data_IF_328875905275
#
_entry.id   IF_328875905275
#
_cell.length_a   1.000
_cell.length_b   1.000
_cell.length_c   1.000
_cell.angle_alpha   90.00
_cell.angle_beta   90.00
_cell.angle_gamma   90.00
#
_symmetry.space_group_name_H-M   'P 1'
#
loop_
_entity.id
_entity.type
_entity.pdbx_description
1 polymer ?
#
# COMPACT_ATOMS: atom_id res chain seq x y z
N UNK A 1 20.61 5.44 -14.46
CA UNK A 1 19.81 5.29 -13.12
C UNK A 1 19.87 7.05 -13.00
N UNK A 2 18.82 7.64 -12.16
CA UNK A 2 18.60 8.62 -11.99
C UNK A 2 18.21 8.54 -10.07
N UNK A 3 18.53 10.05 -9.93
CA UNK A 3 17.99 10.26 -8.44
C UNK A 3 16.79 10.89 -8.31
N UNK A 4 16.28 10.47 -7.91
CA UNK A 4 14.60 10.70 -7.71
C UNK A 4 13.95 11.05 -6.38
N UNK A 5 13.45 12.24 -5.35
CA UNK A 5 12.97 12.47 -4.63
C UNK A 5 11.29 12.63 -4.57
N UNK A 6 10.58 11.38 -4.07
CA UNK A 6 9.28 11.88 -4.22
C UNK A 6 8.75 11.98 -3.19
N UNK A 7 7.92 12.90 -3.31
CA UNK A 7 6.75 13.69 -2.32
C UNK A 7 5.84 13.35 -2.09
N UNK A 8 5.22 13.12 -1.30
CA UNK A 8 3.70 12.98 -0.69
C UNK A 8 2.82 12.01 -0.05
N UNK A 9 2.37 10.96 0.32
CA UNK A 9 1.88 10.11 1.05
C UNK A 9 2.24 8.79 1.21
N UNK A 10 3.13 8.72 2.55
CA UNK A 10 2.91 6.87 2.97
C UNK A 10 2.06 6.57 3.81
N UNK A 11 1.64 5.39 3.36
CA UNK A 11 0.25 4.58 4.72
C UNK A 11 1.02 3.51 4.98
N UNK A 12 0.42 2.53 6.06
CA UNK A 12 0.42 1.46 6.30
C UNK A 12 -0.56 1.14 6.14
N UNK A 13 -1.06 0.00 4.59
CA UNK A 13 -2.14 -0.40 4.38
C UNK A 13 -1.96 -2.09 4.95
N UNK A 14 -3.34 -1.80 5.90
CA UNK A 14 -3.89 -3.19 6.77
C UNK A 14 -4.66 -3.84 5.50
N UNK A 15 -4.90 -4.72 4.79
CA UNK A 15 -5.28 -5.33 4.14
C UNK A 15 -6.53 -6.57 4.41
N UNK A 16 -7.65 -6.55 4.99
CA UNK A 16 -8.24 -8.03 5.14
C UNK A 16 -9.01 -8.15 4.18
N UNK A 17 -8.79 -9.73 3.97
CA UNK A 17 -9.61 -10.83 2.94
C UNK A 17 -11.06 -11.21 4.03
N UNK A 18 -11.36 -10.75 3.38
CA UNK A 18 -13.67 -11.12 3.81
C UNK A 18 -13.65 -12.08 3.03
N UNK A 19 -15.10 -12.50 3.14
CA UNK A 19 -16.02 -13.43 2.24
C UNK A 19 -16.47 -12.21 1.45
N UNK A 20 -17.36 -11.37 1.97
CA UNK A 20 -17.91 -10.81 1.58
C UNK A 20 -17.87 -9.13 2.33
N UNK A 21 -18.55 -7.96 1.62
CA UNK A 21 -17.79 -6.61 2.23
C UNK A 21 -18.94 -6.26 3.58
N UNK A 22 -18.67 -5.70 4.35
CA UNK A 22 -19.55 -5.21 5.56
C UNK A 22 -20.62 -4.80 5.32
N UNK A 23 -21.91 -5.41 5.94
CA UNK A 23 -22.89 -3.82 5.72
C UNK A 23 -22.91 -3.23 6.83
N UNK A 24 -23.03 -1.84 6.80
CA UNK A 24 -23.11 -0.40 7.77
C UNK A 24 -23.22 -1.32 8.95
N UNK A 25 -22.70 -0.91 9.57
CA UNK A 25 -22.67 -1.15 11.26
C UNK A 25 -22.42 -2.76 12.04
N UNK A 26 -21.98 -3.47 10.93
CA UNK A 26 -22.33 -5.12 10.78
C UNK A 26 -20.33 -5.30 11.32
N UNK A 27 -19.85 -6.85 11.80
CA UNK A 27 -18.88 -6.34 12.27
C UNK A 27 -18.32 -8.25 11.51
N UNK A 28 -17.23 -8.33 10.91
CA UNK A 28 -16.86 -9.44 9.85
C UNK A 28 -15.83 -9.83 10.43
N UNK A 29 -15.71 -11.33 10.41
CA UNK A 29 -14.03 -11.74 10.76
C UNK A 29 -13.44 -11.96 9.25
N UNK A 30 -12.10 -11.62 9.61
CA UNK A 30 -11.07 -11.27 8.62
C UNK A 30 -10.79 -13.33 8.15
N UNK A 31 -10.71 -13.85 6.89
CA UNK A 31 -9.70 -15.05 6.83
C UNK A 31 -8.58 -15.13 6.95
N UNK A 32 -8.09 -13.71 6.25
CA UNK A 32 -6.27 -13.28 6.48
C UNK A 32 -6.18 -12.01 6.63
N UNK A 33 -5.19 -11.57 7.00
CA UNK A 33 -4.70 -10.23 7.26
C UNK A 33 -3.43 -10.03 6.63
N UNK A 34 -3.27 -8.91 5.76
CA UNK A 34 -1.92 -8.91 5.05
C UNK A 34 -1.99 -7.34 5.58
N UNK A 35 -0.22 -6.74 6.40
CA UNK A 35 -0.10 -5.75 6.19
C UNK A 35 1.31 -5.18 4.86
N UNK A 36 1.14 -4.14 4.27
CA UNK A 36 1.72 -3.55 3.22
C UNK A 36 2.51 -1.96 3.33
N UNK A 37 2.79 -1.33 2.33
CA UNK A 37 3.04 0.02 2.28
C UNK A 37 2.33 0.08 1.57
N UNK A 38 1.56 1.45 1.77
CA UNK A 38 0.66 2.18 0.91
C UNK A 38 1.07 3.89 0.55
N UNK A 39 0.41 3.96 -0.08
CA UNK A 39 -0.26 5.54 -0.68
C UNK A 39 0.98 5.86 -2.07
N UNK A 40 0.27 7.22 -2.73
CA UNK A 40 0.37 6.61 -4.41
C UNK A 40 2.16 7.32 -4.39
N UNK A 41 2.76 8.42 -2.89
CA UNK A 41 3.83 8.77 -3.26
C UNK A 41 5.04 7.01 -2.91
N UNK A 42 4.87 6.57 -1.94
CA UNK A 42 5.69 5.34 -1.44
C UNK A 42 5.25 4.85 -2.46
N UNK A 43 4.49 3.83 -3.11
CA UNK A 43 3.95 3.16 -4.48
C UNK A 43 4.60 3.53 -5.86
N UNK A 44 4.85 5.07 -6.20
CA UNK A 44 5.52 5.13 -7.26
C UNK A 44 7.09 5.11 -7.25
N UNK A 45 7.67 5.47 -5.75
CA UNK A 45 9.23 4.97 -5.82
C UNK A 45 9.43 3.16 -5.64
N UNK A 46 8.28 2.83 -5.44
CA UNK A 46 9.00 0.85 -5.24
C UNK A 46 8.99 1.02 -7.22
N UNK A 47 8.06 1.21 -7.99
CA UNK A 47 8.01 1.23 -9.25
C UNK A 47 9.25 1.93 -9.75
N UNK A 48 9.61 3.20 -9.20
CA UNK A 48 10.85 3.69 -9.97
C UNK A 48 11.93 2.93 -9.39
N UNK A 49 12.44 2.33 -8.27
CA UNK A 49 13.14 1.41 -8.11
C UNK A 49 13.34 0.13 -8.67
N UNK A 50 11.70 -0.59 -8.96
CA UNK A 50 12.08 -1.48 -9.64
C UNK A 50 12.52 -1.36 -11.16
N UNK A 51 12.46 -0.14 -11.93
CA UNK A 51 13.20 0.16 -12.84
C UNK A 51 13.95 0.57 -12.99
N UNK A 52 15.23 0.56 -12.27
CA UNK A 52 17.05 0.80 -11.76
C UNK A 52 17.01 2.20 -11.42
N UNK A 53 15.92 2.88 -10.88
CA UNK A 53 16.00 4.15 -10.24
C UNK A 53 16.67 3.88 -8.81
N UNK A 54 17.24 5.14 -8.23
CA UNK A 54 17.24 5.31 -6.91
C UNK A 54 16.32 6.55 -6.22
N UNK A 55 15.37 6.14 -5.36
CA UNK A 55 14.27 6.96 -4.97
C UNK A 55 14.26 6.82 -2.92
N UNK A 56 14.35 8.12 -2.67
CA UNK A 56 13.98 8.73 -1.75
C UNK A 56 12.86 8.89 -1.16
#
# INVERSE_FOLDING_TARGET
MARVLVVGIATLDIINTVDDYPEEDTEVRASTQVMRRGGNACNTAVVLQQLGHQCS
#
